data_IF_094612991502
#
_entry.id   IF_094612991502
#
_cell.length_a   1.000
_cell.length_b   1.000
_cell.length_c   1.000
_cell.angle_alpha   90.00
_cell.angle_beta   90.00
_cell.angle_gamma   90.00
#
_symmetry.space_group_name_H-M   'P 1'
#
loop_
_entity.id
_entity.type
_entity.pdbx_description
1 polymer ?
#
# COMPACT_ATOMS: atom_id res chain seq x y z
N UNK A 1 11.43 7.26 -58.87
CA UNK A 1 11.15 5.99 -58.97
C UNK A 1 12.84 5.16 -58.10
N UNK A 2 13.10 5.16 -56.56
CA UNK A 2 13.79 4.45 -55.80
C UNK A 2 13.17 3.29 -55.14
N UNK A 3 13.32 2.14 -56.14
CA UNK A 3 12.87 0.62 -55.33
C UNK A 3 13.62 0.43 -54.02
N UNK A 4 13.77 0.81 -52.77
CA UNK A 4 14.27 0.29 -51.89
C UNK A 4 14.09 -1.35 -51.06
N UNK A 5 14.29 -2.22 -51.52
CA UNK A 5 13.88 -3.51 -50.30
C UNK A 5 14.64 -3.50 -49.23
N UNK A 6 13.15 -3.86 -48.41
CA UNK A 6 13.36 -4.30 -46.97
C UNK A 6 13.34 -5.48 -47.33
N UNK A 7 14.36 -6.39 -46.90
CA UNK A 7 14.37 -7.58 -46.70
C UNK A 7 13.80 -8.28 -44.91
N UNK A 8 12.58 -8.71 -45.18
CA UNK A 8 11.82 -9.46 -43.85
C UNK A 8 12.37 -10.19 -43.61
N UNK A 9 13.71 -10.89 -43.37
CA UNK A 9 14.36 -12.13 -42.92
C UNK A 9 14.62 -12.41 -41.88
N UNK A 10 14.10 -12.48 -40.57
CA UNK A 10 14.49 -12.70 -39.16
C UNK A 10 13.19 -12.26 -38.49
N UNK A 11 12.20 -12.89 -38.63
CA UNK A 11 10.52 -13.12 -37.53
C UNK A 11 10.72 -14.18 -37.43
N UNK A 12 11.24 -15.16 -36.09
CA UNK A 12 11.05 -16.25 -36.11
C UNK A 12 9.00 -16.96 -35.66
N UNK A 13 9.06 -17.70 -36.22
CA UNK A 13 7.60 -18.43 -35.85
C UNK A 13 6.98 -18.70 -34.19
N UNK A 14 8.25 -18.28 -33.42
CA UNK A 14 7.81 -18.44 -32.25
C UNK A 14 6.87 -17.81 -31.16
N UNK A 15 6.57 -16.52 -31.76
CA UNK A 15 6.04 -15.36 -31.18
C UNK A 15 4.60 -15.64 -31.34
N UNK A 16 3.95 -16.09 -32.18
CA UNK A 16 2.50 -16.44 -32.20
C UNK A 16 1.84 -17.90 -31.89
N UNK A 17 2.66 -18.04 -30.67
CA UNK A 17 1.88 -19.54 -30.32
C UNK A 17 1.70 -19.13 -28.89
N UNK A 18 2.71 -18.08 -28.11
CA UNK A 18 2.47 -17.73 -26.76
C UNK A 18 1.16 -16.83 -26.55
N UNK A 19 0.71 -16.15 -27.40
CA UNK A 19 -0.33 -15.30 -27.37
C UNK A 19 -1.92 -15.55 -26.92
N UNK A 20 -2.14 -17.03 -27.95
CA UNK A 20 -2.95 -18.03 -27.79
C UNK A 20 -3.76 -18.48 -26.26
N UNK A 21 -2.71 -19.03 -25.03
CA UNK A 21 -2.64 -19.94 -24.48
C UNK A 21 -3.44 -19.20 -23.20
N UNK A 22 -3.16 -17.69 -22.95
CA UNK A 22 -3.47 -16.57 -21.97
C UNK A 22 -4.86 -16.43 -21.88
N UNK A 23 -5.76 -17.18 -22.49
CA UNK A 23 -6.93 -16.43 -23.08
C UNK A 23 -8.04 -17.16 -22.19
N UNK A 24 -7.62 -18.45 -21.56
CA UNK A 24 -8.77 -19.88 -20.61
C UNK A 24 -8.27 -20.01 -19.33
N UNK A 25 -8.47 -19.22 -18.55
CA UNK A 25 -8.25 -19.18 -17.25
C UNK A 25 -9.65 -18.55 -16.31
N UNK A 26 -10.38 -18.31 -16.96
CA UNK A 26 -11.53 -18.12 -16.18
C UNK A 26 -12.25 -19.35 -15.74
N UNK A 27 -12.49 -20.11 -14.93
CA UNK A 27 -12.81 -21.15 -14.29
C UNK A 27 -13.13 -20.12 -12.96
N UNK A 28 -14.49 -20.88 -12.95
CA UNK A 28 -15.40 -19.62 -11.87
C UNK A 28 -15.58 -19.91 -10.22
N UNK A 29 -15.74 -18.98 -9.69
CA UNK A 29 -16.35 -18.88 -8.25
C UNK A 29 -17.56 -19.76 -8.13
N UNK A 30 -17.45 -20.46 -8.32
CA UNK A 30 -18.77 -21.03 -7.51
C UNK A 30 -18.99 -20.83 -5.85
N UNK A 31 -19.56 -19.70 -5.53
CA UNK A 31 -20.14 -19.61 -4.49
C UNK A 31 -21.07 -20.44 -3.54
N UNK A 32 -21.09 -21.12 -2.61
CA UNK A 32 -21.97 -22.26 -2.08
C UNK A 32 -22.61 -21.01 -1.42
N UNK A 33 -24.17 -21.34 -1.15
CA UNK A 33 -25.00 -20.26 -0.42
C UNK A 33 -24.44 -20.38 1.31
N UNK A 34 -25.08 -19.39 2.03
CA UNK A 34 -24.40 -19.15 2.89
C UNK A 34 -24.91 -19.78 4.66
N UNK A 35 -23.68 -20.69 4.83
CA UNK A 35 -24.32 -21.31 6.22
C UNK A 35 -24.25 -20.29 7.04
N UNK A 36 -25.92 -20.50 7.85
CA UNK A 36 -26.06 -19.59 8.93
C UNK A 36 -25.16 -19.09 10.24
N UNK A 37 -24.70 -18.15 10.29
CA UNK A 37 -23.42 -18.87 11.59
C UNK A 37 -24.11 -18.20 12.63
N UNK A 38 -23.75 -19.88 13.66
CA UNK A 38 -24.23 -19.64 14.90
C UNK A 38 -23.06 -18.75 15.61
N UNK A 39 -23.80 -17.61 15.70
CA UNK A 39 -23.05 -16.58 16.97
C UNK A 39 -22.11 -17.24 17.93
N UNK A 40 -21.16 -17.60 17.67
CA UNK A 40 -20.31 -18.03 19.32
C UNK A 40 -19.91 -17.11 19.71
N UNK A 41 -19.85 -16.72 20.96
CA UNK A 41 -19.93 -15.69 22.00
C UNK A 41 -18.40 -15.61 22.08
N UNK A 42 -17.66 -14.57 21.34
CA UNK A 42 -16.40 -14.40 21.42
C UNK A 42 -16.05 -14.23 23.01
N UNK A 43 -15.28 -14.62 23.53
CA UNK A 43 -15.23 -13.98 24.85
C UNK A 43 -13.77 -12.93 24.46
N UNK A 44 -14.51 -11.68 25.31
CA UNK A 44 -13.70 -10.35 25.35
C UNK A 44 -11.78 -10.62 25.18
N UNK A 45 -11.26 -10.19 24.63
CA UNK A 45 -10.06 -10.14 24.52
C UNK A 45 -9.74 -8.96 25.87
N UNK A 46 -8.48 -8.99 26.75
CA UNK A 46 -7.99 -8.27 27.52
C UNK A 46 -7.55 -7.10 26.62
N UNK A 47 -8.09 -5.98 26.66
CA UNK A 47 -7.90 -4.51 25.91
C UNK A 47 -6.44 -4.25 26.75
N UNK A 48 -5.25 -4.22 26.49
CA UNK A 48 -4.24 -3.14 26.95
C UNK A 48 -4.03 -2.21 26.28
N UNK A 49 -4.97 -1.03 27.22
CA UNK A 49 -5.03 0.40 26.61
C UNK A 49 -3.44 0.66 27.03
N UNK A 50 -2.48 0.93 25.49
CA UNK A 50 -1.18 1.34 26.07
C UNK A 50 -1.75 3.22 25.67
N UNK A 51 -1.25 4.25 26.79
CA UNK A 51 -1.94 5.45 26.45
C UNK A 51 -0.28 6.09 25.88
N UNK A 52 -0.42 5.80 24.04
CA UNK A 52 0.91 6.40 23.89
C UNK A 52 -0.06 7.83 23.21
N UNK A 53 0.62 8.86 23.25
CA UNK A 53 -0.19 10.14 22.28
C UNK A 53 -0.07 10.33 20.75
N UNK A 54 0.70 9.23 20.20
CA UNK A 54 0.91 9.46 18.87
C UNK A 54 0.04 8.01 18.14
N UNK A 55 -0.62 7.03 19.15
CA UNK A 55 -1.19 6.12 19.24
C UNK A 55 -2.86 6.58 18.00
N UNK A 56 -3.26 5.73 16.90
CA UNK A 56 -4.05 6.73 16.38
C UNK A 56 -5.44 6.52 17.18
N UNK A 57 -6.39 7.09 17.41
CA UNK A 57 -7.52 7.06 18.17
C UNK A 57 -8.48 6.02 17.40
N UNK A 58 -9.18 4.83 18.04
CA UNK A 58 -9.84 3.62 17.54
C UNK A 58 -11.38 4.62 16.61
N UNK A 59 -11.45 4.14 16.01
CA UNK A 59 -12.28 4.04 14.79
C UNK A 59 -13.40 3.87 16.08
N UNK A 60 -14.34 5.30 15.84
CA UNK A 60 -15.53 5.33 16.22
C UNK A 60 -16.39 4.21 15.89
N UNK A 61 -17.42 3.86 16.79
CA UNK A 61 -18.45 2.67 16.45
C UNK A 61 -19.27 2.91 15.49
N UNK A 62 -19.28 3.05 14.05
CA UNK A 62 -20.58 3.45 13.15
C UNK A 62 -22.03 2.85 13.75
N UNK A 63 -22.84 3.99 13.79
CA UNK A 63 -24.24 3.85 13.17
C UNK A 63 -25.36 3.04 12.50
N UNK A 64 -26.02 2.22 12.84
CA UNK A 64 -26.75 1.13 12.04
C UNK A 64 -28.04 1.82 12.50
N UNK A 65 -29.03 0.86 11.11
CA UNK A 65 -30.39 1.65 11.12
C UNK A 65 -31.25 0.31 11.87
N UNK A 66 -32.25 0.35 12.21
CA UNK A 66 -33.09 -0.17 13.50
C UNK A 66 -33.17 -1.63 12.67
N UNK A 67 -32.81 -2.18 11.74
CA UNK A 67 -33.02 -3.07 10.74
C UNK A 67 -31.64 -3.76 10.76
N UNK A 68 -30.92 -3.11 11.43
CA UNK A 68 -29.51 -4.01 11.53
C UNK A 68 -27.88 -3.59 10.38
N UNK A 69 -28.84 -3.24 9.18
CA UNK A 69 -28.31 -2.73 8.47
C UNK A 69 -27.22 -1.53 8.66
N UNK A 70 -25.63 -1.55 8.23
CA UNK A 70 -24.57 -0.07 8.53
C UNK A 70 -25.28 1.02 8.07
N UNK A 71 -25.27 2.20 9.16
CA UNK A 71 -26.15 3.50 8.52
C UNK A 71 -24.78 4.39 7.70
N UNK A 72 -24.76 5.12 6.26
CA UNK A 72 -24.29 5.59 5.57
C UNK A 72 -24.34 7.06 5.40
N UNK A 73 -25.70 7.26 6.06
CA UNK A 73 -26.15 8.64 6.38
C UNK A 73 -25.51 10.01 7.79
N UNK A 74 -24.22 9.17 7.78
CA UNK A 74 -23.36 10.09 9.05
C UNK A 74 -22.56 10.83 8.06
N UNK A 75 -21.68 11.72 8.82
CA UNK A 75 -20.36 11.78 8.24
C UNK A 75 -19.24 10.04 8.55
N UNK A 76 -18.91 10.23 7.41
CA UNK A 76 -17.84 8.95 6.71
C UNK A 76 -16.62 9.44 8.00
N UNK A 77 -16.23 8.72 9.04
CA UNK A 77 -15.71 9.01 9.58
C UNK A 77 -13.81 8.67 8.58
N UNK A 78 -12.91 8.71 8.19
CA UNK A 78 -12.05 7.85 7.33
C UNK A 78 -11.24 7.01 8.74
N UNK A 79 -11.61 5.37 7.55
CA UNK A 79 -10.87 4.78 8.72
C UNK A 79 -9.10 4.94 8.74
N UNK A 80 -8.47 5.72 8.31
CA UNK A 80 -7.42 6.66 8.12
C UNK A 80 -7.09 7.78 8.11
N UNK A 81 -6.01 8.58 8.40
CA UNK A 81 -5.96 9.82 8.14
C UNK A 81 -5.25 10.48 7.22
N UNK A 82 -6.05 11.03 6.36
CA UNK A 82 -5.95 11.28 5.08
C UNK A 82 -5.73 12.46 4.86
N UNK A 83 -4.30 12.21 3.81
CA UNK A 83 -3.58 13.26 3.85
C UNK A 83 -5.00 15.19 3.51
N UNK A 84 -4.00 15.91 4.35
CA UNK A 84 -5.40 17.57 3.53
C UNK A 84 -4.74 17.95 2.00
N UNK A 85 -5.37 18.66 1.54
CA UNK A 85 -5.29 19.33 0.16
C UNK A 85 -3.52 20.25 0.54
N UNK A 86 -3.82 20.77 1.84
CA UNK A 86 -2.94 22.13 2.04
C UNK A 86 -1.45 21.00 2.37
N UNK A 87 -1.21 19.69 3.35
CA UNK A 87 -0.49 18.45 3.14
C UNK A 87 0.36 18.61 1.98
N UNK A 88 -0.78 18.21 0.88
CA UNK A 88 -0.18 17.60 -0.43
C UNK A 88 0.61 18.63 -1.00
N UNK A 89 -0.27 20.19 -0.97
CA UNK A 89 0.82 21.33 -1.89
C UNK A 89 2.12 20.98 -1.09
N UNK A 90 2.53 21.25 0.13
CA UNK A 90 3.71 21.31 0.88
C UNK A 90 4.55 20.35 0.54
N UNK A 91 3.98 18.72 0.19
CA UNK A 91 5.18 17.44 -0.29
C UNK A 91 5.28 17.59 -1.65
N UNK A 92 4.32 18.57 -2.24
CA UNK A 92 5.27 19.32 -3.91
C UNK A 92 6.20 19.99 -3.60
N UNK A 93 5.48 20.91 -2.96
CA UNK A 93 6.81 22.40 -2.98
C UNK A 93 8.36 21.32 -2.42
N UNK A 94 8.08 20.45 -1.16
CA UNK A 94 9.32 19.73 -0.49
C UNK A 94 10.09 18.68 -2.21
N UNK A 95 9.16 17.88 -2.77
CA UNK A 95 9.44 17.32 -3.92
C UNK A 95 10.23 18.20 -5.27
N UNK A 96 9.96 19.03 -4.93
CA UNK A 96 10.36 20.17 -6.35
C UNK A 96 11.37 20.34 -5.42
N UNK A 97 11.56 21.16 -4.49
CA UNK A 97 12.99 21.62 -4.11
C UNK A 97 14.19 20.51 -4.01
N UNK A 98 13.73 19.18 -3.26
CA UNK A 98 14.43 18.32 -3.93
C UNK A 98 14.93 17.67 -5.20
N UNK A 99 14.33 18.36 -5.63
CA UNK A 99 14.26 17.35 -7.37
C UNK A 99 15.66 18.63 -8.04
N UNK A 100 15.31 19.75 -7.51
CA UNK A 100 16.22 21.14 -8.07
C UNK A 100 17.20 20.99 -7.08
N UNK A 101 17.70 20.58 -6.08
CA UNK A 101 18.93 20.44 -5.36
C UNK A 101 19.58 18.69 -5.56
N UNK A 102 19.01 17.80 -6.64
CA UNK A 102 19.70 17.46 -7.07
C UNK A 102 20.17 17.62 -8.77
N UNK A 103 19.16 18.17 -9.34
CA UNK A 103 19.86 18.66 -10.13
C UNK A 103 20.83 19.36 -10.53
N UNK A 104 21.01 20.39 -9.44
CA UNK A 104 21.80 21.44 -9.12
C UNK A 104 23.42 20.95 -8.78
N UNK A 105 23.29 19.35 -8.42
CA UNK A 105 23.93 18.78 -7.56
C UNK A 105 24.55 19.27 -6.40
N UNK A 106 23.57 19.86 -5.42
CA UNK A 106 23.30 20.27 -4.08
C UNK A 106 23.24 18.99 -2.94
N UNK A 107 22.85 18.23 -3.58
CA UNK A 107 22.67 17.27 -2.81
C UNK A 107 23.75 16.03 -3.68
N UNK A 108 24.66 15.63 -2.76
CA UNK A 108 25.94 14.89 -3.09
C UNK A 108 25.30 13.23 -3.29
N UNK A 109 25.66 12.61 -4.09
CA UNK A 109 25.38 10.98 -4.44
C UNK A 109 25.59 10.19 -3.12
N UNK A 110 26.68 10.13 -2.66
CA UNK A 110 27.74 9.67 -1.55
C UNK A 110 26.79 9.78 -0.21
N UNK A 111 26.57 11.12 -0.24
CA UNK A 111 25.63 11.25 1.15
C UNK A 111 24.36 10.68 1.36
N UNK A 112 23.62 10.81 0.22
CA UNK A 112 22.37 10.04 -0.64
C UNK A 112 22.22 8.86 0.14
N UNK A 113 23.45 7.50 -0.83
CA UNK A 113 24.20 6.19 -0.31
C UNK A 113 24.39 6.03 1.47
N UNK A 114 24.97 7.09 1.70
CA UNK A 114 25.14 6.38 3.15
C UNK A 114 23.82 6.22 4.03
N UNK A 115 23.22 7.51 3.94
CA UNK A 115 21.66 7.77 4.77
C UNK A 115 21.10 6.39 3.97
N UNK A 116 20.86 6.04 2.60
CA UNK A 116 20.01 5.03 2.37
C UNK A 116 20.99 3.56 3.23
N UNK A 117 22.27 3.37 3.30
CA UNK A 117 22.28 2.39 4.09
C UNK A 117 21.70 2.56 5.81
N UNK A 118 21.87 3.37 6.67
CA UNK A 118 21.57 3.98 7.67
C UNK A 118 20.01 3.71 7.62
N UNK A 119 19.42 4.04 6.90
CA UNK A 119 17.74 3.17 6.91
C UNK A 119 17.54 1.82 6.65
N UNK A 120 18.64 1.45 6.10
CA UNK A 120 18.46 -0.07 6.14
C UNK A 120 18.87 -0.82 7.24
N UNK A 121 19.49 -0.07 8.20
CA UNK A 121 20.33 -0.73 9.18
C UNK A 121 19.12 -0.46 10.20
N UNK A 122 18.39 0.82 10.07
CA UNK A 122 17.69 0.95 11.32
C UNK A 122 16.08 0.03 10.61
N UNK A 123 15.56 -0.27 9.78
CA UNK A 123 14.70 -1.05 9.22
C UNK A 123 15.45 -2.41 9.40
N UNK A 124 16.46 -2.94 9.31
CA UNK A 124 16.69 -4.28 9.66
C UNK A 124 16.86 -4.26 11.91
N UNK A 125 16.99 -3.63 12.31
CA UNK A 125 17.98 -3.64 13.91
C UNK A 125 16.48 -3.28 15.05
N UNK A 126 15.89 -2.40 14.32
CA UNK A 126 14.85 -1.25 15.17
C UNK A 126 13.74 -2.95 15.42
N UNK A 127 13.41 -3.82 14.99
CA UNK A 127 12.47 -4.42 15.32
C UNK A 127 12.86 -5.70 16.27
N UNK A 128 13.87 -5.78 16.29
CA UNK A 128 14.80 -6.84 17.04
C UNK A 128 14.83 -5.76 18.59
N UNK A 129 15.77 -4.03 18.25
CA UNK A 129 15.80 -3.92 19.42
C UNK A 129 14.45 -3.50 20.53
N UNK A 130 13.58 -2.63 19.87
CA UNK A 130 11.92 -2.69 20.79
C UNK A 130 11.62 -3.70 21.51
N UNK A 131 11.90 -5.02 20.65
CA UNK A 131 11.59 -6.43 21.03
C UNK A 131 12.38 -6.63 22.52
N UNK A 132 13.55 -6.49 22.67
CA UNK A 132 14.60 -5.96 23.61
C UNK A 132 14.46 -5.40 24.50
N UNK A 133 14.33 -4.09 24.23
CA UNK A 133 13.53 -3.26 25.13
C UNK A 133 12.00 -3.61 26.09
N UNK A 134 10.95 -4.26 25.18
CA UNK A 134 9.87 -5.21 25.88
C UNK A 134 10.13 -6.10 27.37
N UNK A 135 10.97 -6.87 26.60
CA UNK A 135 11.24 -8.14 27.24
C UNK A 135 12.61 -8.15 28.42
N UNK A 136 12.84 -6.87 28.75
CA UNK A 136 13.63 -6.24 30.04
C UNK A 136 12.44 -5.87 30.75
#
# INVERSE_FOLDING_TARGET
MVHSKISFSHFSGQAIVVALLAIMAGAGCQSAPPSTPVVATTPAALQVNVEDPDNPEAAAARPTYPDGYPNFAGSLSAASVQMSNEEATALQAQLTSLGAARESGAITEAEYQSRLAELRRLAAQHGAETQAQITN
#
